data_IF_055820595244
#
_entry.id   IF_055820595244
#
_cell.length_a   1.000
_cell.length_b   1.000
_cell.length_c   1.000
_cell.angle_alpha   90.00
_cell.angle_beta   90.00
_cell.angle_gamma   90.00
#
_symmetry.space_group_name_H-M   'P 1'
#
loop_
_entity.id
_entity.type
_entity.pdbx_description
1 polymer ?
#
# COMPACT_ATOMS: atom_id res chain seq x y z
N UNK A 1 -50.89 -1.91 18.94
CA UNK A 1 -50.02 -2.88 18.65
C UNK A 1 -48.92 -2.61 19.89
N UNK A 2 -48.89 -3.83 20.57
CA UNK A 2 -47.77 -3.38 21.67
C UNK A 2 -47.23 -4.04 21.70
N UNK A 3 -45.98 -3.35 21.28
CA UNK A 3 -44.30 -4.10 21.20
C UNK A 3 -44.06 -4.85 22.27
N UNK A 4 -43.63 -6.42 21.94
CA UNK A 4 -42.99 -7.70 22.65
C UNK A 4 -42.22 -7.02 23.44
N UNK A 5 -41.76 -6.53 24.99
CA UNK A 5 -40.63 -6.44 26.19
C UNK A 5 -40.02 -7.61 26.13
N UNK A 6 -38.60 -7.53 25.37
CA UNK A 6 -37.94 -8.42 25.71
C UNK A 6 -37.99 -8.80 27.50
N UNK A 7 -38.22 -9.71 27.36
CA UNK A 7 -37.90 -10.44 29.06
C UNK A 7 -36.25 -9.84 29.62
N UNK A 8 -36.60 -9.44 30.82
CA UNK A 8 -35.10 -8.94 31.60
C UNK A 8 -34.11 -10.32 31.66
N UNK A 9 -34.54 -11.24 32.07
CA UNK A 9 -33.59 -12.73 32.09
C UNK A 9 -33.17 -12.92 30.52
N UNK A 10 -33.54 -12.06 29.59
CA UNK A 10 -33.13 -12.53 28.38
C UNK A 10 -31.98 -11.94 27.98
N UNK A 11 -32.38 -10.52 28.58
CA UNK A 11 -31.18 -9.85 28.86
C UNK A 11 -29.65 -9.70 29.34
N UNK A 12 -30.21 -10.54 30.31
CA UNK A 12 -28.92 -10.32 31.27
C UNK A 12 -28.36 -12.32 30.41
N UNK A 13 -28.82 -12.63 29.68
CA UNK A 13 -28.32 -13.92 29.33
C UNK A 13 -27.82 -13.50 28.10
N UNK A 14 -28.22 -12.50 27.26
CA UNK A 14 -27.50 -11.98 26.24
C UNK A 14 -26.17 -11.41 26.51
N UNK A 15 -25.94 -10.43 27.97
CA UNK A 15 -25.22 -10.25 27.88
C UNK A 15 -23.76 -10.71 28.98
N UNK A 16 -24.22 -12.11 29.23
CA UNK A 16 -23.50 -12.81 29.60
C UNK A 16 -22.41 -13.87 28.37
N UNK A 17 -23.02 -14.08 27.24
CA UNK A 17 -22.68 -14.43 25.56
C UNK A 17 -21.24 -13.87 25.93
N UNK A 18 -20.00 -14.49 26.34
CA UNK A 18 -18.67 -13.99 25.93
C UNK A 18 -18.85 -13.81 24.75
N UNK A 19 -18.88 -12.44 24.60
CA UNK A 19 -18.60 -11.38 22.91
C UNK A 19 -16.99 -12.45 22.52
N UNK A 20 -16.97 -13.43 21.61
CA UNK A 20 -15.90 -13.96 20.64
C UNK A 20 -14.78 -12.87 20.36
N UNK A 21 -14.34 -12.27 21.57
CA UNK A 21 -13.48 -11.16 20.84
C UNK A 21 -12.14 -12.64 20.57
N UNK A 22 -11.90 -11.96 19.22
CA UNK A 22 -11.38 -12.66 18.18
C UNK A 22 -9.69 -12.16 18.91
N UNK A 23 -9.05 -13.34 18.72
CA UNK A 23 -7.59 -12.65 19.51
C UNK A 23 -6.75 -11.91 18.97
N UNK A 24 -6.62 -10.68 19.79
CA UNK A 24 -6.19 -9.98 18.78
C UNK A 24 -4.92 -9.64 18.29
N UNK A 25 -4.05 -10.62 18.83
CA UNK A 25 -3.13 -11.18 18.66
C UNK A 25 -2.98 -11.56 17.32
N UNK A 26 -3.83 -12.44 16.74
CA UNK A 26 -3.80 -12.95 15.15
C UNK A 26 -4.00 -11.83 14.14
N UNK A 27 -5.21 -10.60 14.72
CA UNK A 27 -5.24 -9.66 13.94
C UNK A 27 -3.51 -8.77 13.25
N UNK A 28 -3.18 -8.61 14.91
CA UNK A 28 -2.28 -7.72 14.22
C UNK A 28 -0.58 -8.63 13.51
N UNK A 29 -0.59 -9.87 13.52
CA UNK A 29 0.34 -10.56 12.76
C UNK A 29 -0.18 -10.41 11.41
N UNK A 30 -1.55 -10.61 11.09
CA UNK A 30 -1.91 -10.99 9.42
C UNK A 30 -2.22 -9.41 8.90
N UNK A 31 -2.08 -8.33 9.90
CA UNK A 31 -1.86 -7.41 9.60
C UNK A 31 -0.09 -6.54 8.82
N UNK A 32 0.12 -7.11 9.95
CA UNK A 32 1.81 -7.02 9.74
C UNK A 32 2.09 -7.74 8.52
N UNK A 33 1.90 -8.98 8.22
CA UNK A 33 2.27 -9.57 7.12
C UNK A 33 1.26 -8.65 5.93
N UNK A 34 0.42 -8.34 5.72
CA UNK A 34 -0.47 -7.95 4.75
C UNK A 34 -0.08 -6.29 4.73
N UNK A 35 0.66 -5.54 5.29
CA UNK A 35 1.00 -4.21 5.02
C UNK A 35 2.74 -4.20 4.95
N UNK A 36 2.79 -5.38 5.27
CA UNK A 36 4.79 -5.08 4.56
C UNK A 36 4.48 -5.31 3.39
N UNK A 37 3.67 -6.54 2.49
CA UNK A 37 3.74 -6.84 1.30
C UNK A 37 3.37 -5.73 0.44
N UNK A 38 1.94 -4.70 1.37
CA UNK A 38 1.31 -3.71 0.43
C UNK A 38 3.30 -2.63 0.61
N UNK A 39 3.79 -2.62 1.12
CA UNK A 39 4.89 -1.39 1.25
C UNK A 39 5.88 -2.24 0.51
N UNK A 40 6.38 -3.25 0.76
CA UNK A 40 6.88 -3.84 -0.63
C UNK A 40 6.80 -3.45 -1.73
N UNK A 41 5.39 -3.97 -2.01
CA UNK A 41 4.61 -4.11 -3.21
C UNK A 41 5.17 -2.20 -4.28
N UNK A 42 5.19 -1.42 -3.14
CA UNK A 42 4.92 0.17 -3.30
C UNK A 42 6.75 0.17 -3.70
N UNK A 43 7.07 0.04 -2.90
CA UNK A 43 8.79 -0.24 -2.92
C UNK A 43 9.17 -0.51 -4.49
N UNK A 44 9.09 -2.35 -4.83
CA UNK A 44 9.53 -2.60 -5.94
C UNK A 44 8.47 -1.79 -7.21
N UNK A 45 7.21 -1.15 -7.07
CA UNK A 45 7.00 0.03 -8.15
C UNK A 45 7.71 0.65 -7.84
N UNK A 46 8.20 1.68 -7.56
CA UNK A 46 8.97 2.47 -7.44
C UNK A 46 10.38 2.42 -8.24
N UNK A 47 10.96 1.33 -8.21
CA UNK A 47 12.45 1.15 -8.50
C UNK A 47 12.26 0.36 -9.84
N UNK A 48 11.19 -0.13 -10.13
CA UNK A 48 11.07 -1.05 -11.22
C UNK A 48 10.06 0.16 -12.58
N UNK A 49 10.38 1.24 -12.10
CA UNK A 49 9.36 2.13 -12.80
C UNK A 49 10.64 3.27 -13.20
N UNK A 50 11.53 3.18 -11.85
CA UNK A 50 13.17 4.42 -12.17
C UNK A 50 13.30 3.18 -13.61
N UNK A 51 13.84 2.18 -13.07
CA UNK A 51 14.76 1.39 -14.34
C UNK A 51 13.64 1.17 -15.90
N UNK A 52 12.79 1.39 -16.34
CA UNK A 52 11.74 1.14 -17.13
C UNK A 52 11.93 3.12 -17.29
N UNK A 53 12.05 4.16 -16.72
CA UNK A 53 12.58 5.18 -17.01
C UNK A 53 13.51 5.60 -17.40
N UNK A 54 14.73 4.92 -17.27
CA UNK A 54 15.74 4.77 -17.26
C UNK A 54 16.11 4.97 -19.01
N UNK A 55 15.69 4.07 -19.71
CA UNK A 55 15.65 2.88 -21.18
C UNK A 55 14.66 4.17 -21.50
N UNK A 56 13.92 5.35 -20.54
CA UNK A 56 13.16 6.23 -21.99
C UNK A 56 11.63 5.82 -21.60
N UNK A 57 10.83 5.32 -20.60
CA UNK A 57 9.96 5.26 -20.01
C UNK A 57 8.79 4.06 -21.01
N UNK A 58 9.27 3.31 -21.50
CA UNK A 58 8.87 2.41 -22.22
C UNK A 58 9.97 1.45 -22.99
N UNK A 59 9.62 -0.32 -22.52
CA UNK A 59 9.93 -1.41 -22.77
C UNK A 59 9.56 -2.38 -22.57
N UNK A 60 9.94 -3.40 -23.50
CA UNK A 60 8.91 -4.63 -23.75
C UNK A 60 9.64 -5.97 -24.00
N UNK A 61 9.59 -6.86 -23.51
CA UNK A 61 10.32 -8.44 -23.75
C UNK A 61 9.02 -9.44 -24.26
N UNK A 62 9.61 -10.27 -25.40
CA UNK A 62 9.03 -11.27 -25.64
C UNK A 62 7.68 -10.53 -27.01
N UNK A 63 6.77 -11.92 -26.88
CA UNK A 63 6.20 -11.65 -28.12
C UNK A 63 6.32 -11.87 -29.53
N UNK A 64 5.25 -11.57 -30.14
CA UNK A 64 5.89 -11.83 -31.74
C UNK A 64 6.35 -10.63 -32.89
N UNK A 65 6.24 -9.65 -31.73
CA UNK A 65 6.42 -7.97 -32.38
C UNK A 65 8.10 -7.74 -32.29
N UNK A 66 8.29 -6.46 -33.47
CA UNK A 66 9.87 -5.94 -32.89
C UNK A 66 9.63 -5.24 -32.18
N UNK A 67 10.76 -5.75 -31.03
CA UNK A 67 11.11 -4.77 -30.27
C UNK A 67 12.19 -3.73 -30.18
N UNK A 68 11.15 -2.78 -29.95
CA UNK A 68 12.41 -1.34 -30.51
C UNK A 68 13.16 -0.82 -29.60
N UNK A 69 13.01 -1.20 -27.61
CA UNK A 69 13.47 -1.07 -26.70
C UNK A 69 13.17 -2.31 -25.73
N UNK A 70 14.22 -2.65 -25.43
CA UNK A 70 14.13 -4.16 -24.56
C UNK A 70 14.54 -3.69 -23.11
N UNK A 71 14.06 -4.38 -22.21
CA UNK A 71 13.58 -4.07 -20.98
C UNK A 71 15.00 -4.61 -19.90
N UNK A 72 15.50 -3.42 -19.24
CA UNK A 72 16.64 -3.56 -18.60
C UNK A 72 16.66 -4.78 -17.52
N UNK A 73 17.70 -5.61 -17.31
CA UNK A 73 17.37 -6.87 -16.49
C UNK A 73 17.45 -6.32 -15.40
N UNK A 74 15.91 -6.52 -14.39
CA UNK A 74 15.47 -6.43 -12.98
C UNK A 74 13.88 -6.07 -13.04
N UNK A 75 13.84 -5.43 -14.01
CA UNK A 75 12.36 -4.93 -14.05
C UNK A 75 11.30 -5.30 -14.32
N UNK A 76 11.53 -5.97 -15.12
CA UNK A 76 10.76 -7.46 -15.39
C UNK A 76 10.46 -8.15 -14.22
N UNK A 77 11.34 -8.48 -13.59
CA UNK A 77 10.94 -9.35 -11.78
C UNK A 77 10.41 -8.49 -10.65
N UNK A 78 10.52 -6.72 -10.73
CA UNK A 78 10.33 -6.09 -9.68
C UNK A 78 8.89 -5.66 -9.78
N UNK A 79 8.70 -5.65 -11.57
CA UNK A 79 7.02 -5.36 -11.59
C UNK A 79 6.31 -6.52 -11.38
N UNK A 80 6.79 -7.55 -11.68
CA UNK A 80 6.09 -8.87 -11.67
C UNK A 80 6.10 -9.29 -10.63
N UNK A 81 6.38 -8.93 -9.26
CA UNK A 81 6.72 -9.58 -8.14
C UNK A 81 5.37 -8.17 -7.28
N UNK A 82 6.01 -6.94 -7.76
CA UNK A 82 5.76 -6.52 -6.94
C UNK A 82 4.65 -5.34 -6.94
N UNK A 83 3.75 -5.70 -8.08
CA UNK A 83 1.80 -5.70 -7.95
C UNK A 83 1.20 -6.81 -7.52
N UNK A 84 1.44 -7.87 -7.65
CA UNK A 84 0.82 -9.17 -7.52
C UNK A 84 1.06 -9.09 -5.95
N UNK A 85 2.14 -9.04 -5.30
CA UNK A 85 2.83 -8.77 -3.78
C UNK A 85 1.78 -7.58 -3.38
N UNK A 86 1.64 -6.95 -3.95
CA UNK A 86 1.06 -5.98 -3.12
C UNK A 86 -0.66 -5.90 -3.12
N UNK A 87 -0.84 -6.50 -3.85
CA UNK A 87 -2.61 -6.85 -3.85
C UNK A 87 -2.79 -7.48 -3.29
N UNK A 88 -2.30 -8.66 -3.37
CA UNK A 88 -2.37 -9.34 -2.40
C UNK A 88 -2.58 -8.77 -0.98
N UNK A 89 -1.35 -8.65 -0.60
CA UNK A 89 -1.18 -7.82 0.35
C UNK A 89 -2.05 -6.96 0.74
N UNK A 90 -2.68 -6.28 0.15
CA UNK A 90 -3.74 -5.39 0.23
C UNK A 90 -4.98 -6.32 1.24
N UNK A 91 -5.47 -7.15 0.42
CA UNK A 91 -6.55 -8.25 1.00
C UNK A 91 -5.94 -9.37 2.41
N UNK A 92 -5.03 -9.21 2.34
CA UNK A 92 -4.39 -9.92 3.84
C UNK A 92 -4.45 -8.59 4.55
N UNK A 93 -4.03 -7.56 4.40
CA UNK A 93 -3.89 -6.60 5.04
C UNK A 93 -5.32 -6.08 5.94
N UNK A 94 -6.86 -5.81 4.81
CA UNK A 94 -8.03 -5.72 5.41
C UNK A 94 -8.81 -7.12 5.90
N UNK A 95 -8.22 -8.10 5.82
CA UNK A 95 -8.01 -9.13 6.90
C UNK A 95 -8.11 -8.84 8.24
N UNK A 96 -6.07 -8.29 8.54
CA UNK A 96 -5.83 -8.90 9.94
C UNK A 96 -6.40 -6.94 10.01
N UNK A 97 -6.10 -6.44 9.61
CA UNK A 97 -7.34 -4.72 9.63
C UNK A 97 -8.62 -5.26 10.75
N UNK A 98 -9.11 -5.83 10.04
CA UNK A 98 -10.37 -5.98 10.21
C UNK A 98 -10.19 -6.93 11.80
N UNK A 99 -9.69 -7.90 11.94
CA UNK A 99 -9.78 -8.56 13.23
C UNK A 99 -8.64 -7.98 14.29
N UNK A 100 -8.32 -6.66 13.81
CA UNK A 100 -7.67 -6.22 14.87
C UNK A 100 -8.12 -5.28 15.89
N UNK A 101 -8.88 -4.34 14.89
CA UNK A 101 -10.15 -3.24 15.51
C UNK A 101 -10.83 -2.86 14.81
N UNK A 102 -11.55 -2.49 15.14
CA UNK A 102 -12.83 -1.12 14.16
C UNK A 102 -12.06 0.11 13.74
N UNK A 103 -12.08 0.23 12.65
CA UNK A 103 -11.21 1.31 12.15
C UNK A 103 -10.07 1.14 11.88
N UNK A 104 -9.26 -0.02 12.00
CA UNK A 104 -8.25 -0.15 11.69
C UNK A 104 -7.89 -0.41 9.99
N UNK A 105 -8.81 -0.52 9.30
CA UNK A 105 -8.83 -0.58 7.76
C UNK A 105 -8.87 0.39 7.32
N UNK A 106 -9.41 0.99 7.73
CA UNK A 106 -9.03 2.76 7.37
C UNK A 106 -7.44 3.20 7.46
N UNK A 107 -6.50 2.35 7.65
CA UNK A 107 -5.12 3.07 7.60
C UNK A 107 -4.63 2.18 6.17
N UNK A 108 -5.58 1.18 5.59
CA UNK A 108 -5.40 1.28 4.67
C UNK A 108 -5.37 2.39 3.41
N UNK A 109 -6.26 3.00 3.30
CA UNK A 109 -6.44 4.60 2.43
C UNK A 109 -5.42 5.12 2.23
N UNK A 110 -4.08 4.85 3.46
CA UNK A 110 -2.70 5.54 3.42
C UNK A 110 -2.19 5.11 2.37
N UNK A 111 -2.32 3.60 1.73
CA UNK A 111 -1.66 3.18 0.67
C UNK A 111 -2.07 3.87 -0.60
N UNK A 112 -3.08 4.79 -0.80
CA UNK A 112 -3.31 5.59 -2.09
C UNK A 112 -2.29 7.34 -1.49
N UNK A 113 -1.76 7.36 -1.03
CA UNK A 113 -1.49 8.92 -0.99
C UNK A 113 0.30 8.22 -1.11
N UNK A 114 0.70 7.08 -0.07
CA UNK A 114 1.93 6.06 -0.44
C UNK A 114 2.23 6.09 -1.79
N UNK A 115 1.11 5.31 -2.67
CA UNK A 115 0.95 4.96 -4.30
C UNK A 115 1.30 6.52 -5.02
N UNK A 116 0.24 7.51 -5.29
CA UNK A 116 0.76 8.64 -5.78
C UNK A 116 1.78 9.25 -5.42
N UNK A 117 1.87 9.55 -4.24
CA UNK A 117 3.18 10.83 -3.90
C UNK A 117 4.36 10.02 -4.52
N UNK A 118 4.62 8.44 -4.13
CA UNK A 118 5.81 7.77 -4.92
C UNK A 118 6.19 8.12 -6.22
N UNK A 119 4.93 7.46 -6.83
CA UNK A 119 4.67 7.44 -8.53
C UNK A 119 4.83 9.08 -9.24
N UNK A 120 4.79 9.77 -8.40
CA UNK A 120 4.32 11.17 -9.17
C UNK A 120 5.80 11.99 -8.26
N UNK A 121 6.81 11.25 -7.57
CA UNK A 121 7.82 11.75 -6.67
C UNK A 121 8.44 11.36 -8.49
N UNK A 122 8.91 10.14 -9.05
CA UNK A 122 10.14 9.43 -9.75
C UNK A 122 9.52 10.31 -11.29
N UNK A 123 8.34 10.74 -11.17
CA UNK A 123 8.13 11.47 -12.37
C UNK A 123 8.50 12.72 -12.49
N UNK A 124 8.46 13.51 -11.83
CA UNK A 124 9.02 14.55 -11.06
C UNK A 124 10.89 15.07 -11.58
N UNK A 125 11.37 13.77 -10.80
CA UNK A 125 12.74 13.50 -11.03
C UNK A 125 13.79 13.36 -12.14
N UNK A 126 12.75 12.40 -12.44
CA UNK A 126 13.45 12.64 -13.94
C UNK A 126 12.65 13.68 -15.01
N UNK A 127 12.05 14.23 -14.68
CA UNK A 127 11.55 15.97 -15.84
C UNK A 127 12.51 16.29 -15.35
N UNK A 128 13.35 16.87 -14.40
CA UNK A 128 14.36 17.51 -13.96
C UNK A 128 15.27 16.94 -14.63
N UNK A 129 15.75 15.46 -14.28
CA UNK A 129 16.81 15.26 -14.82
C UNK A 129 16.59 13.51 -15.50
N UNK A 130 15.90 14.45 -16.93
CA UNK A 130 16.32 13.25 -17.88
C UNK A 130 17.49 12.27 -18.29
N UNK A 131 16.88 11.40 -19.15
CA UNK A 131 18.09 10.41 -19.62
C UNK A 131 18.53 10.74 -20.92
N UNK A 132 20.09 10.71 -21.31
CA UNK A 132 20.59 11.11 -22.51
C UNK A 132 19.46 10.57 -23.86
N UNK A 133 19.43 11.75 -24.83
CA UNK A 133 18.48 11.21 -25.74
C UNK A 133 17.09 11.50 -25.93
N UNK A 134 16.29 11.84 -24.67
CA UNK A 134 14.67 12.17 -24.40
C UNK A 134 14.43 12.84 -25.21
N UNK A 135 13.50 13.21 -26.33
CA UNK A 135 13.28 14.40 -27.22
C UNK A 135 12.07 14.81 -26.61
N UNK A 136 11.45 14.89 -25.06
CA UNK A 136 10.52 15.88 -24.50
C UNK A 136 10.44 15.22 -23.28
N UNK A 137 10.04 15.83 -22.01
CA UNK A 137 9.68 15.95 -20.78
C UNK A 137 8.30 16.14 -20.52
N UNK A 138 7.83 16.63 -21.20
CA UNK A 138 6.41 17.27 -21.18
C UNK A 138 5.78 16.23 -20.38
N UNK A 139 5.71 14.96 -20.87
CA UNK A 139 4.80 13.91 -20.43
C UNK A 139 4.59 13.57 -19.00
N UNK A 140 6.21 14.03 -18.53
CA UNK A 140 6.63 13.37 -17.11
C UNK A 140 6.10 14.68 -16.20
N UNK A 141 6.76 15.93 -16.45
CA UNK A 141 5.73 16.85 -16.09
C UNK A 141 4.60 16.71 -15.43
N UNK A 142 3.35 16.68 -16.62
CA UNK A 142 2.32 15.82 -16.25
C UNK A 142 1.80 15.29 -15.71
N UNK A 143 1.90 14.05 -15.62
CA UNK A 143 2.03 12.91 -14.85
C UNK A 143 2.34 13.16 -13.45
N UNK A 144 3.76 14.05 -13.33
CA UNK A 144 4.27 14.02 -11.96
C UNK A 144 3.31 15.22 -10.99
N UNK A 145 2.64 16.20 -11.66
CA UNK A 145 1.56 16.79 -10.87
C UNK A 145 0.60 16.77 -11.13
N UNK A 146 0.07 15.65 -12.15
CA UNK A 146 -1.03 15.06 -11.54
C UNK A 146 -1.23 14.00 -10.59
N UNK A 147 -0.20 13.24 -10.40
CA UNK A 147 -0.20 12.32 -9.28
C UNK A 147 -0.09 13.08 -8.09
N UNK A 148 1.12 14.45 -8.16
CA UNK A 148 1.13 14.51 -6.77
C UNK A 148 -0.08 15.29 -6.10
N UNK A 149 -0.69 16.24 -7.36
CA UNK A 149 -2.61 16.63 -6.70
C UNK A 149 -3.35 15.38 -6.25
N UNK A 150 -2.81 14.20 -6.52
CA UNK A 150 -4.21 12.88 -6.33
C UNK A 150 -3.81 12.49 -5.02
N UNK A 151 -2.16 12.80 -4.17
CA UNK A 151 -1.58 11.95 -2.98
C UNK A 151 -1.76 13.25 -2.06
N UNK A 152 -1.11 14.41 -2.79
CA UNK A 152 -1.22 15.08 -1.52
C UNK A 152 -2.20 15.84 -0.50
N UNK A 153 -3.51 15.61 -1.19
CA UNK A 153 -4.37 16.09 -0.27
C UNK A 153 -4.99 14.92 0.24
N UNK A 154 -4.70 14.00 0.19
CA UNK A 154 -5.09 13.07 0.75
C UNK A 154 -4.39 12.72 1.77
N UNK A 155 -3.03 13.21 2.21
CA UNK A 155 -2.88 13.42 3.46
C UNK A 155 -3.58 14.47 4.67
N UNK A 156 -3.94 15.14 4.33
CA UNK A 156 -4.84 15.63 5.38
C UNK A 156 -5.68 15.19 5.62
N UNK A 157 -6.14 13.77 5.50
CA UNK A 157 -7.24 12.67 6.06
C UNK A 157 -6.59 12.29 7.23
N UNK A 158 -5.34 12.01 6.87
CA UNK A 158 -4.14 11.28 8.29
C UNK A 158 -4.83 10.90 9.78
N UNK A 159 -5.85 12.67 10.51
CA UNK A 159 -6.06 12.66 11.52
C UNK A 159 -7.39 11.96 11.76
N UNK A 160 -7.95 11.80 10.39
CA UNK A 160 -9.67 11.54 11.02
C UNK A 160 -9.53 9.66 10.76
N UNK A 161 -8.17 9.26 9.89
CA UNK A 161 -8.51 7.87 9.83
C UNK A 161 -7.90 7.57 11.84
N UNK A 162 -6.69 8.19 11.93
CA UNK A 162 -6.18 7.64 13.35
C UNK A 162 -7.59 7.71 14.32
N UNK A 163 -8.38 8.61 14.31
CA UNK A 163 -9.42 8.92 15.43
C UNK A 163 -10.11 7.82 14.89
N UNK A 164 -10.55 6.96 13.81
CA UNK A 164 -11.65 6.05 13.36
C UNK A 164 -10.84 4.72 14.51
N UNK A 165 -9.79 4.61 14.84
CA UNK A 165 -9.36 3.54 15.46
C UNK A 165 -9.77 3.30 16.97
N UNK A 166 -10.17 2.52 17.78
CA UNK A 166 -10.68 2.81 19.22
C UNK A 166 -9.08 2.93 20.25
N UNK A 167 -9.40 3.81 20.97
CA UNK A 167 -8.69 4.47 21.76
C UNK A 167 -7.74 3.75 22.69
N UNK A 168 -8.16 2.84 22.93
CA UNK A 168 -7.56 1.77 23.69
C UNK A 168 -6.42 1.18 23.15
N UNK A 169 -6.40 0.48 21.72
CA UNK A 169 -5.54 0.08 20.72
C UNK A 169 -4.69 0.83 19.72
N UNK A 170 -5.06 2.07 19.83
CA UNK A 170 -4.89 2.73 18.42
C UNK A 170 -2.93 2.89 18.37
N UNK A 171 -2.36 3.24 19.85
CA UNK A 171 -0.59 3.26 19.54
C UNK A 171 -0.62 1.88 18.88
N UNK A 172 -0.88 0.78 20.00
CA UNK A 172 -0.30 -0.46 19.46
C UNK A 172 -0.50 -1.10 18.00
N UNK A 173 -2.01 -0.84 16.98
CA UNK A 173 -1.86 -0.90 16.00
C UNK A 173 -0.81 0.20 14.97
N UNK A 174 -1.11 1.19 15.49
CA UNK A 174 -0.36 2.51 14.98
C UNK A 174 1.37 1.88 14.68
N UNK A 175 2.16 1.36 15.73
CA UNK A 175 3.59 0.81 16.10
C UNK A 175 3.41 -0.04 14.93
N UNK A 176 2.37 -1.91 15.25
CA UNK A 176 2.31 -2.59 14.24
C UNK A 176 2.65 -2.04 12.56
N UNK A 177 1.50 -1.46 12.45
CA UNK A 177 1.56 -0.53 11.03
C UNK A 177 2.66 -0.17 10.75
N UNK A 178 3.41 1.15 11.32
CA UNK A 178 4.69 1.59 10.82
C UNK A 178 6.05 0.73 10.85
N UNK A 179 5.77 -0.47 11.86
CA UNK A 179 6.79 -1.17 11.88
C UNK A 179 6.81 -2.43 10.73
N UNK A 180 5.23 -2.39 10.15
CA UNK A 180 4.95 -3.47 8.86
C UNK A 180 5.37 -2.44 7.53
N UNK A 181 5.17 -1.32 7.79
CA UNK A 181 6.00 -0.17 6.76
C UNK A 181 7.28 -0.26 6.37
N UNK A 182 7.71 -0.18 7.59
CA UNK A 182 9.45 -0.04 7.71
C UNK A 182 10.12 -1.48 7.48
N UNK A 183 9.53 -2.60 7.65
CA UNK A 183 10.06 -3.62 6.85
C UNK A 183 9.54 -4.01 5.88
N UNK A 184 8.46 -3.70 5.23
CA UNK A 184 8.40 -4.13 3.91
C UNK A 184 9.17 -3.10 2.99
N UNK A 185 9.55 -1.95 3.50
CA UNK A 185 10.07 -0.83 2.55
C UNK A 185 11.88 -1.76 2.62
N UNK A 186 12.18 -1.44 4.01
CA UNK A 186 13.76 -2.64 3.82
C UNK A 186 13.63 -3.78 3.06
N UNK A 187 12.72 -4.76 3.43
CA UNK A 187 12.96 -6.36 2.23
C UNK A 187 12.81 -5.66 0.85
N UNK A 188 12.11 -4.33 0.00
CA UNK A 188 12.21 -3.82 -0.77
C UNK A 188 13.55 -3.29 -1.70
N UNK A 189 13.85 -2.44 -1.12
CA UNK A 189 15.24 -2.03 -0.94
C UNK A 189 16.35 -3.35 -1.42
N UNK A 190 16.51 -3.86 -0.31
CA UNK A 190 17.61 -5.17 -0.21
C UNK A 190 17.09 -5.51 -1.70
N UNK A 191 15.70 -6.32 -1.91
CA UNK A 191 15.38 -7.18 -3.38
C UNK A 191 15.72 -6.57 -4.88
N UNK A 192 15.77 -5.41 -4.68
CA UNK A 192 16.09 -3.89 -5.94
C UNK A 192 17.15 -4.05 -5.84
N UNK A 193 17.82 -3.62 -4.60
CA UNK A 193 19.53 -4.42 -4.94
C UNK A 193 20.10 -5.23 -5.53
N UNK A 194 19.24 -6.64 -4.99
CA UNK A 194 19.60 -7.86 -6.16
C UNK A 194 19.64 -8.61 -6.88
N UNK A 195 18.80 -7.38 -7.72
CA UNK A 195 18.58 -7.71 -9.08
C UNK A 195 19.28 -6.97 -9.98
N UNK A 196 19.70 -5.65 -9.78
CA UNK A 196 20.65 -4.69 -10.01
C UNK A 196 22.00 -5.32 -10.18
#
# INVERSE_FOLDING_TARGET
MSEPSVPPELSERFSQIPKNESSPVVGYVVMFIGVAMVAYGITALWFGMREVMDVGGYCAEGGPYVIQQHCPDGAETLMLTGIPIGIIGLFVAMFGCARSSPGAVALLLLGWPALFISLGYNFIDYAINPPENMGSTAGWWVCGIVFALMGLPALAGIPWLVKAIRPDRRNAILAVFLLAIAVGIVIGIQIANSVD
#
